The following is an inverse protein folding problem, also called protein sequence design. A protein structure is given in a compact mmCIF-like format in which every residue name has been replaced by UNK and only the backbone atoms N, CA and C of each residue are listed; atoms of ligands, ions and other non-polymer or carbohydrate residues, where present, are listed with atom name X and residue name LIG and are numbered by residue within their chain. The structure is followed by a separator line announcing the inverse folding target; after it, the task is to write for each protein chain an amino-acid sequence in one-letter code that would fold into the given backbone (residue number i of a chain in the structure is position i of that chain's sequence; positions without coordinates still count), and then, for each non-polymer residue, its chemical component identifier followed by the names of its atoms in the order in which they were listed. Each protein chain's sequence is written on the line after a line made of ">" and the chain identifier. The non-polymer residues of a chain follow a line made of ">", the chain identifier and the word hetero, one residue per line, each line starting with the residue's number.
data_IF_045837420360
#
_entry.id   IF_045837420360
#
_cell.length_a   1.000
_cell.length_b   1.000
_cell.length_c   1.000
_cell.angle_alpha   90.00
_cell.angle_beta   90.00
_cell.angle_gamma   90.00
#
_symmetry.space_group_name_H-M   'P 1'
#
loop_
_entity.id
_entity.type
_entity.pdbx_description
1 polymer ?
#
# COMPACT_ATOMS: atom_id res chain seq x y z
N UNK A 1 -21.91 -42.88 -32.88
CA UNK A 1 -20.59 -42.56 -32.71
C UNK A 1 -19.82 -41.29 -32.96
N UNK A 2 -19.91 -40.75 -34.51
CA UNK A 2 -19.34 -39.84 -34.85
C UNK A 2 -20.56 -38.50 -33.91
N UNK A 3 -21.69 -38.57 -34.17
CA UNK A 3 -22.30 -37.28 -33.51
C UNK A 3 -21.76 -36.93 -31.95
N UNK A 4 -21.47 -38.06 -31.16
CA UNK A 4 -21.64 -38.10 -29.59
C UNK A 4 -19.85 -38.01 -29.83
N UNK A 5 -18.74 -37.94 -30.80
CA UNK A 5 -17.47 -37.38 -30.28
C UNK A 5 -17.70 -35.79 -30.69
N UNK A 6 -18.55 -35.66 -32.04
CA UNK A 6 -18.31 -34.56 -32.39
C UNK A 6 -18.77 -33.05 -31.10
N UNK A 7 -19.67 -34.03 -30.43
CA UNK A 7 -20.35 -33.10 -29.74
C UNK A 7 -19.37 -32.51 -28.37
N UNK A 8 -18.87 -33.82 -27.63
CA UNK A 8 -17.39 -33.80 -27.10
C UNK A 8 -16.90 -33.00 -27.01
N UNK A 9 -16.19 -32.77 -28.59
CA UNK A 9 -14.82 -32.09 -29.17
C UNK A 9 -15.13 -30.72 -28.59
N UNK A 10 -16.96 -30.27 -28.95
CA UNK A 10 -17.26 -29.00 -28.95
C UNK A 10 -17.01 -28.71 -27.73
N UNK A 11 -17.78 -29.21 -26.56
CA UNK A 11 -18.24 -29.18 -25.40
C UNK A 11 -16.62 -28.84 -24.84
N UNK A 12 -15.67 -29.49 -25.25
CA UNK A 12 -14.48 -29.73 -24.39
C UNK A 12 -13.68 -28.17 -25.16
N UNK A 13 -13.84 -28.10 -26.10
CA UNK A 13 -13.36 -27.01 -26.63
C UNK A 13 -13.67 -25.76 -26.25
N UNK A 14 -15.36 -25.89 -26.09
CA UNK A 14 -16.15 -24.47 -25.52
C UNK A 14 -15.79 -24.79 -23.44
N UNK A 15 -15.63 -25.78 -22.81
CA UNK A 15 -15.36 -25.81 -21.30
C UNK A 15 -14.75 -25.16 -20.48
N UNK A 16 -13.88 -24.47 -21.67
CA UNK A 16 -13.13 -23.10 -20.81
C UNK A 16 -12.54 -22.47 -22.11
N UNK A 17 -13.72 -21.40 -22.91
CA UNK A 17 -13.28 -20.89 -23.45
C UNK A 17 -12.69 -19.29 -22.93
N UNK A 18 -12.37 -19.28 -22.22
CA UNK A 18 -11.54 -18.27 -21.20
C UNK A 18 -10.09 -19.28 -20.41
N UNK A 19 -9.98 -20.13 -20.16
CA UNK A 19 -8.86 -20.27 -19.98
C UNK A 19 -7.06 -19.82 -20.77
N UNK A 20 -7.51 -19.56 -21.49
CA UNK A 20 -6.37 -19.13 -22.08
C UNK A 20 -6.40 -17.57 -21.87
N UNK A 21 -6.67 -16.58 -21.56
CA UNK A 21 -6.70 -15.15 -20.81
C UNK A 21 -5.26 -15.14 -21.12
N UNK A 22 -4.35 -15.36 -21.20
CA UNK A 22 -2.30 -15.32 -21.40
C UNK A 22 -2.36 -14.34 -22.65
N UNK A 23 -3.00 -15.13 -23.81
CA UNK A 23 -3.04 -14.38 -25.08
C UNK A 23 -3.47 -12.80 -25.06
N UNK A 24 -4.56 -12.83 -24.26
CA UNK A 24 -5.11 -11.31 -23.58
C UNK A 24 -4.21 -10.20 -23.39
N UNK A 25 -3.16 -9.69 -24.46
CA UNK A 25 -2.29 -8.51 -24.02
C UNK A 25 -2.58 -7.18 -23.72
N UNK A 26 -2.64 -7.35 -22.11
CA UNK A 26 -2.90 -5.82 -21.60
C UNK A 26 -1.69 -4.84 -21.71
N UNK A 27 -1.32 -3.82 -21.45
CA UNK A 27 -0.19 -3.19 -21.64
C UNK A 27 -0.82 -2.45 -20.13
N UNK A 28 0.65 -1.79 -19.27
CA UNK A 28 0.51 -1.56 -18.32
C UNK A 28 1.93 -0.54 -18.07
N UNK A 29 1.39 0.81 -18.09
CA UNK A 29 2.28 1.47 -18.02
C UNK A 29 2.77 2.33 -16.70
N UNK A 30 3.77 2.57 -16.19
CA UNK A 30 3.66 3.47 -14.89
C UNK A 30 4.71 4.21 -15.08
N UNK A 31 3.88 5.78 -14.44
CA UNK A 31 3.98 7.35 -14.22
C UNK A 31 4.15 7.48 -12.82
N UNK A 32 3.94 6.44 -12.21
CA UNK A 32 4.18 6.94 -10.92
C UNK A 32 5.45 7.37 -9.91
N UNK A 33 5.62 8.50 -9.42
CA UNK A 33 6.87 9.10 -9.01
C UNK A 33 7.20 8.84 -7.93
N UNK A 34 6.14 7.83 -7.19
CA UNK A 34 6.47 7.58 -5.34
C UNK A 34 5.65 8.84 -4.97
N UNK A 35 5.57 8.54 -3.22
CA UNK A 35 5.43 9.77 -2.67
C UNK A 35 6.49 9.69 -1.13
N UNK A 36 6.77 10.56 -0.52
CA UNK A 36 7.47 9.97 0.80
C UNK A 36 6.42 11.29 1.69
N UNK A 37 6.59 11.15 3.09
CA UNK A 37 5.90 11.21 4.10
C UNK A 37 6.65 11.23 5.47
N UNK A 38 6.29 11.91 6.26
CA UNK A 38 7.37 11.94 7.55
C UNK A 38 7.28 11.02 8.87
N UNK A 39 6.49 9.59 8.21
CA UNK A 39 5.90 8.49 8.34
C UNK A 39 6.78 7.14 7.53
N UNK A 40 6.40 7.57 5.62
CA UNK A 40 6.98 6.68 4.99
C UNK A 40 7.26 7.09 3.79
N UNK A 41 7.81 6.34 2.94
CA UNK A 41 7.88 6.37 1.66
C UNK A 41 7.23 5.70 0.79
N UNK A 42 6.76 5.84 0.31
CA UNK A 42 5.44 5.00 -0.90
C UNK A 42 5.60 4.65 -2.25
N UNK A 43 6.18 4.11 -2.75
CA UNK A 43 6.16 3.69 -4.43
C UNK A 43 4.72 2.16 -4.93
N UNK A 44 3.77 3.03 -4.46
CA UNK A 44 2.56 1.86 -4.78
C UNK A 44 2.89 1.93 -6.95
N UNK A 45 3.14 2.51 -7.39
CA UNK A 45 3.21 1.93 -8.93
C UNK A 45 4.18 1.10 -9.12
N UNK A 46 5.32 1.22 -8.52
CA UNK A 46 6.24 0.26 -8.86
C UNK A 46 6.08 -1.39 -7.66
N UNK A 47 4.99 -0.70 -6.89
CA UNK A 47 4.88 -2.40 -6.13
C UNK A 47 3.46 -2.89 -6.89
N UNK A 48 2.83 -2.34 -7.40
CA UNK A 48 1.54 -2.78 -8.44
C UNK A 48 2.43 -3.75 -9.72
N UNK A 49 3.28 -3.14 -10.27
CA UNK A 49 3.80 -3.58 -11.69
C UNK A 49 4.70 -4.44 -11.05
N UNK A 50 5.53 -4.86 -9.96
CA UNK A 50 5.95 -6.12 -9.30
C UNK A 50 4.95 -7.37 -9.17
N UNK A 51 4.11 -7.10 -8.46
CA UNK A 51 2.88 -8.09 -8.30
C UNK A 51 2.24 -8.22 -9.59
N UNK A 52 1.91 -7.84 -10.70
CA UNK A 52 1.66 -8.03 -11.87
C UNK A 52 2.59 -8.88 -12.76
N UNK A 53 3.63 -8.76 -12.51
CA UNK A 53 4.75 -9.41 -13.19
C UNK A 53 4.94 -10.90 -12.84
N UNK A 54 4.05 -11.20 -11.55
CA UNK A 54 4.03 -12.20 -11.13
C UNK A 54 2.60 -13.07 -11.29
N UNK A 55 1.91 -12.05 -11.49
CA UNK A 55 0.49 -12.73 -11.82
C UNK A 55 0.30 -12.84 -13.27
N UNK A 56 -0.28 -14.22 -13.71
CA UNK A 56 -0.33 -14.69 -14.77
C UNK A 56 -1.65 -15.04 -15.77
N UNK A 57 -2.89 -14.23 -14.67
CA UNK A 57 -4.11 -14.51 -15.23
C UNK A 57 -4.35 -13.42 -16.79
N UNK A 58 -3.38 -12.35 -17.32
CA UNK A 58 -3.47 -11.77 -18.44
C UNK A 58 -1.98 -11.87 -19.25
N UNK A 59 -1.73 -11.77 -20.53
CA UNK A 59 -0.64 -11.42 -20.60
C UNK A 59 0.00 -9.68 -20.58
N UNK A 60 0.62 -9.40 -19.22
CA UNK A 60 0.73 -8.08 -19.18
C UNK A 60 2.09 -7.87 -19.84
N UNK A 61 1.88 -6.20 -20.49
CA UNK A 61 2.75 -5.75 -20.97
C UNK A 61 3.38 -4.64 -20.46
N UNK A 62 4.39 -4.51 -19.62
CA UNK A 62 4.90 -3.34 -18.93
C UNK A 62 6.04 -2.37 -20.37
N UNK A 63 5.08 -1.48 -20.37
CA UNK A 63 5.44 -0.29 -21.23
C UNK A 63 5.67 0.99 -21.00
N UNK A 64 5.91 2.24 -21.95
CA UNK A 64 5.73 3.73 -21.21
C UNK A 64 4.38 3.94 -21.88
N UNK A 65 3.90 4.97 -21.39
CA UNK A 65 2.37 5.32 -21.30
C UNK A 65 2.05 5.56 -22.62
N UNK A 66 3.06 6.50 -23.97
CA UNK A 66 2.47 6.42 -25.21
C UNK A 66 2.68 5.46 -25.75
N UNK A 67 3.48 4.35 -25.57
CA UNK A 67 3.15 2.95 -25.97
C UNK A 67 2.16 2.19 -25.86
N UNK A 68 2.05 2.06 -24.61
CA UNK A 68 0.50 1.86 -23.96
C UNK A 68 -0.44 2.29 -24.71
N UNK A 69 -0.77 3.62 -24.90
CA UNK A 69 -1.71 4.38 -25.70
C UNK A 69 -1.92 3.85 -27.51
N UNK A 70 -0.59 4.03 -28.15
CA UNK A 70 -0.46 3.77 -29.19
C UNK A 70 -0.63 2.08 -29.31
N UNK A 71 -0.63 1.39 -28.71
CA UNK A 71 -0.73 -0.12 -28.93
C UNK A 71 -1.92 -0.46 -28.42
N UNK A 72 -2.71 -0.21 -28.05
CA UNK A 72 -4.23 0.24 -27.64
C UNK A 72 -4.91 1.01 -28.72
N UNK A 73 -4.50 1.39 -29.44
CA UNK A 73 -5.57 2.11 -30.62
C UNK A 73 -5.08 1.53 -32.00
N UNK A 74 -3.34 0.67 -32.25
CA UNK A 74 -3.56 0.01 -32.96
C UNK A 74 -3.76 -1.44 -32.98
N UNK A 75 -4.50 -1.79 -31.94
CA UNK A 75 -4.80 -3.76 -31.79
C UNK A 75 -3.78 -4.13 -31.57
N UNK A 76 -2.45 -3.82 -31.07
CA UNK A 76 -1.28 -4.73 -30.65
C UNK A 76 -1.99 -4.85 -29.12
N UNK A 77 -2.42 -3.94 -28.37
CA UNK A 77 -2.86 -4.61 -26.90
C UNK A 77 -4.51 -4.41 -26.76
N UNK A 78 -5.29 -5.66 -26.27
CA UNK A 78 -7.05 -5.14 -25.78
C UNK A 78 -6.78 -4.00 -24.58
N UNK A 79 -6.47 -3.86 -23.85
CA UNK A 79 -6.31 -2.59 -23.27
C UNK A 79 -4.66 -2.42 -22.83
N UNK A 80 -5.31 -0.80 -21.81
CA UNK A 80 -3.96 -0.42 -21.39
C UNK A 80 -4.56 0.64 -20.46
N UNK A 81 -3.46 0.22 -19.12
CA UNK A 81 -3.67 0.88 -17.96
C UNK A 81 -2.66 1.73 -17.34
N UNK A 82 -2.67 3.02 -17.28
CA UNK A 82 -1.77 3.87 -16.98
C UNK A 82 -2.33 4.17 -15.35
N UNK A 83 -0.95 4.20 -14.90
CA UNK A 83 -0.47 4.61 -13.26
C UNK A 83 -0.02 6.03 -13.13
N UNK A 84 -0.70 7.07 -12.42
CA UNK A 84 -0.76 8.37 -13.07
C UNK A 84 0.61 8.57 -11.85
N UNK A 85 1.42 9.59 -12.20
CA UNK A 85 2.38 10.30 -11.84
C UNK A 85 2.29 10.70 -10.26
N UNK A 86 0.95 10.84 -9.72
CA UNK A 86 0.83 11.79 -8.52
C UNK A 86 -0.26 10.32 -7.41
N UNK A 87 0.43 8.56 -8.21
CA UNK A 87 -0.49 7.98 -7.81
C UNK A 87 -0.50 7.43 -5.82
N UNK A 88 0.92 7.21 -5.96
CA UNK A 88 1.23 7.14 -4.48
C UNK A 88 1.01 8.36 -3.43
N UNK A 89 1.12 9.44 -3.97
CA UNK A 89 0.81 10.73 -3.59
C UNK A 89 -0.71 11.03 -2.58
N UNK A 90 -1.60 10.36 -3.75
CA UNK A 90 -2.82 10.13 -3.54
C UNK A 90 -3.89 9.17 -2.57
N UNK A 91 -2.80 8.27 -2.73
CA UNK A 91 -2.50 6.86 -1.48
C UNK A 91 -2.53 7.46 -0.24
N UNK A 92 -1.10 8.40 -0.05
CA UNK A 92 -0.81 8.88 1.23
C UNK A 92 -1.48 9.54 1.72
N UNK A 93 -2.36 10.54 0.94
CA UNK A 93 -3.19 11.88 1.06
C UNK A 93 -4.68 11.28 2.49
N UNK A 94 -4.62 9.92 1.78
CA UNK A 94 -5.59 9.52 2.83
C UNK A 94 -5.37 9.20 4.09
N UNK A 95 -3.72 8.77 4.59
CA UNK A 95 -2.98 8.81 6.09
C UNK A 95 -3.19 10.56 6.40
N UNK A 96 -3.17 11.28 6.04
CA UNK A 96 -3.04 12.90 5.86
C UNK A 96 -4.76 13.32 6.19
N UNK A 97 -5.96 12.76 6.15
CA UNK A 97 -7.14 13.32 6.22
C UNK A 97 -7.59 13.83 5.05
N UNK A 98 -6.85 14.31 4.53
CA UNK A 98 -7.24 15.05 2.89
C UNK A 98 -7.46 14.44 1.25
N UNK A 99 -8.25 13.66 1.33
CA UNK A 99 -8.62 12.29 0.81
C UNK A 99 -8.45 12.87 -0.61
N UNK A 100 -7.92 12.75 -1.32
CA UNK A 100 -7.57 12.76 -2.99
C UNK A 100 -7.68 11.28 -3.51
N UNK A 101 -8.47 10.76 -4.07
CA UNK A 101 -8.72 9.45 -4.46
C UNK A 101 -8.10 9.14 -5.48
N UNK A 102 -7.39 7.94 -5.63
CA UNK A 102 -6.23 7.70 -6.32
C UNK A 102 -7.28 6.95 -7.75
N UNK A 103 -7.01 7.84 -8.90
CA UNK A 103 -7.33 7.29 -10.18
C UNK A 103 -6.50 6.87 -10.98
N UNK A 104 -6.92 5.64 -11.87
CA UNK A 104 -6.13 4.80 -13.01
C UNK A 104 -7.03 4.96 -14.31
N UNK A 105 -5.92 5.64 -15.33
CA UNK A 105 -6.10 5.73 -16.63
C UNK A 105 -6.24 4.72 -17.17
N UNK A 106 -7.47 4.02 -17.86
CA UNK A 106 -7.67 3.02 -18.45
C UNK A 106 -8.29 3.00 -19.77
N UNK A 107 -7.65 2.49 -20.88
CA UNK A 107 -8.07 2.74 -22.43
C UNK A 107 -8.30 1.11 -22.98
N UNK A 108 -9.50 1.17 -23.80
CA UNK A 108 -9.72 0.59 -24.36
C UNK A 108 -9.70 0.26 -25.68
N UNK A 109 -9.54 -0.96 -26.42
CA UNK A 109 -9.37 -1.16 -27.95
C UNK A 109 -11.25 -1.69 -28.87
N UNK A 110 -12.06 -0.70 -29.08
CA UNK A 110 -13.52 -0.34 -28.94
C UNK A 110 -13.41 -1.27 -30.41
N UNK A 111 -12.47 -1.46 -31.00
CA UNK A 111 -13.04 -2.55 -32.48
C UNK A 111 -12.81 -3.88 -31.86
N UNK A 112 -12.15 -4.32 -30.97
CA UNK A 112 -12.30 -6.10 -30.58
C UNK A 112 -13.38 -6.06 -29.46
N UNK A 113 -14.34 -5.64 -29.46
CA UNK A 113 -15.67 -5.64 -28.68
C UNK A 113 -15.98 -6.67 -28.47
N UNK A 114 -15.81 -8.06 -28.72
CA UNK A 114 -16.80 -9.59 -28.16
C UNK A 114 -15.82 -9.95 -27.03
N UNK A 115 -14.46 -9.30 -26.26
CA UNK A 115 -13.43 -9.80 -25.30
C UNK A 115 -13.76 -8.76 -24.14
N UNK A 116 -13.40 -7.46 -24.97
CA UNK A 116 -13.51 -6.46 -24.20
C UNK A 116 -13.89 -6.60 -23.15
N UNK A 117 -15.30 -6.67 -22.55
CA UNK A 117 -16.04 -6.52 -21.15
C UNK A 117 -15.56 -7.46 -20.06
N UNK A 118 -14.74 -8.76 -20.50
CA UNK A 118 -14.31 -10.05 -19.78
C UNK A 118 -12.95 -9.29 -19.28
N UNK A 119 -12.30 -8.34 -20.06
CA UNK A 119 -10.83 -8.03 -19.99
C UNK A 119 -11.03 -7.15 -18.80
N UNK A 120 -11.66 -6.39 -19.24
CA UNK A 120 -12.31 -5.27 -18.36
C UNK A 120 -12.38 -5.48 -17.08
N UNK A 121 -13.35 -6.64 -16.85
CA UNK A 121 -13.54 -7.35 -15.28
C UNK A 121 -12.51 -7.65 -14.84
N UNK A 122 -11.33 -8.88 -15.78
CA UNK A 122 -10.42 -9.23 -14.94
C UNK A 122 -9.82 -8.41 -14.80
N UNK A 123 -9.24 -7.49 -15.49
CA UNK A 123 -7.91 -6.73 -15.21
C UNK A 123 -8.38 -5.62 -14.72
N UNK A 124 -9.53 -5.33 -14.17
CA UNK A 124 -9.88 -4.22 -13.75
C UNK A 124 -9.81 -5.04 -12.01
N UNK A 125 -10.31 -5.70 -11.74
CA UNK A 125 -10.34 -6.13 -10.50
C UNK A 125 -8.95 -6.81 -10.48
N UNK A 126 -7.97 -7.77 -10.92
CA UNK A 126 -7.27 -7.67 -10.64
C UNK A 126 -6.02 -6.68 -9.95
N UNK A 127 -6.16 -5.30 -10.39
CA UNK A 127 -5.83 -3.96 -10.00
C UNK A 127 -6.07 -3.72 -9.12
N UNK A 128 -7.61 -3.19 -8.93
CA UNK A 128 -7.90 -3.33 -7.82
C UNK A 128 -7.89 -4.26 -6.50
N UNK A 129 -7.59 -4.97 -6.69
CA UNK A 129 -7.12 -6.28 -5.47
C UNK A 129 -5.65 -5.83 -5.11
N UNK A 130 -4.90 -5.52 -6.09
CA UNK A 130 -3.51 -5.12 -5.49
C UNK A 130 -3.91 -3.64 -5.25
N UNK A 131 -4.47 -3.01 -5.56
CA UNK A 131 -4.65 -0.73 -4.86
C UNK A 131 -4.97 -1.62 -3.44
N UNK A 132 -6.28 -2.40 -3.54
CA UNK A 132 -6.33 -2.56 -2.01
C UNK A 132 -5.44 -3.52 -0.85
N UNK A 133 -4.48 -4.42 -1.44
CA UNK A 133 -3.80 -4.82 -0.76
C UNK A 133 -2.38 -3.81 -0.61
N UNK A 134 -2.04 -3.08 -1.65
CA UNK A 134 -0.99 -2.23 -1.45
C UNK A 134 -1.47 -0.83 -0.27
N UNK A 135 -2.74 -0.73 -0.49
CA UNK A 135 -3.58 -0.12 0.90
C UNK A 135 -3.34 -0.51 2.28
N UNK A 136 -3.79 -1.81 2.69
CA UNK A 136 -3.86 -2.42 3.39
C UNK A 136 -2.55 -2.51 4.21
N UNK A 137 -1.26 -2.87 3.23
CA UNK A 137 -0.03 -2.93 3.77
C UNK A 137 0.32 -1.34 4.48
N UNK A 138 -0.09 -0.69 3.54
CA UNK A 138 0.67 1.16 3.82
C UNK A 138 -0.17 1.10 5.20
N UNK A 139 -1.50 1.02 5.24
CA UNK A 139 -2.51 1.46 6.36
C UNK A 139 -1.81 1.08 7.44
N UNK A 140 -1.54 -0.98 7.09
CA UNK A 140 -1.39 -1.34 8.95
C UNK A 140 0.58 -0.89 8.71
N UNK A 141 1.32 -0.91 8.11
CA UNK A 141 2.59 0.25 8.08
C UNK A 141 2.70 0.97 9.32
N UNK A 142 1.61 2.07 8.64
CA UNK A 142 1.54 3.78 9.37
C UNK A 142 0.94 3.29 10.67
N UNK A 143 0.22 2.51 10.77
CA UNK A 143 -0.17 1.75 12.31
C UNK A 143 0.49 1.92 12.94
N UNK A 144 1.37 0.79 12.55
CA UNK A 144 2.35 0.48 13.52
C UNK A 144 3.39 1.09 13.70
N UNK A 145 3.79 2.20 12.87
CA UNK A 145 4.56 2.98 13.09
C UNK A 145 4.31 3.92 14.19
N UNK A 146 3.04 4.83 14.12
CA UNK A 146 2.46 5.35 15.51
C UNK A 146 2.17 4.80 16.51
N UNK A 147 2.24 3.80 16.72
CA UNK A 147 1.92 2.77 17.78
C UNK A 147 3.62 3.01 18.05
N UNK A 148 4.52 2.64 17.25
CA UNK A 148 5.59 2.60 18.45
C UNK A 148 6.25 4.09 18.45
N UNK A 149 5.64 5.00 17.85
CA UNK A 149 6.37 6.61 18.03
C UNK A 149 5.90 6.91 19.50
N UNK A 150 4.31 6.57 19.56
CA UNK A 150 3.64 6.78 20.43
C UNK A 150 4.24 5.81 21.76
N UNK A 151 4.39 4.86 21.67
CA UNK A 151 4.89 3.97 23.13
C UNK A 151 6.66 4.49 23.21
N UNK A 152 7.60 4.99 22.28
CA UNK A 152 8.82 5.70 22.53
C UNK A 152 8.78 6.79 23.27
N UNK A 153 7.38 7.83 22.61
CA UNK A 153 7.26 9.05 23.48
C UNK A 153 6.69 8.89 24.98
N UNK A 154 5.60 7.78 25.00
CA UNK A 154 4.79 7.40 26.51
C UNK A 154 6.26 6.73 27.49
N UNK A 155 7.38 6.08 27.02
CA UNK A 155 8.35 5.73 27.66
C UNK A 155 9.15 6.61 28.37
N UNK A 156 9.51 7.54 27.25
CA UNK A 156 10.59 8.45 27.60
C UNK A 156 9.86 9.28 28.39
N UNK A 157 8.25 9.64 28.18
CA UNK A 157 7.74 10.54 29.74
C UNK A 157 8.32 9.91 31.01
N UNK A 158 7.64 8.83 31.12
CA UNK A 158 7.34 8.03 32.15
C UNK A 158 8.94 8.35 32.83
N UNK A 159 9.96 7.85 32.09
CA UNK A 159 11.40 8.18 32.48
C UNK A 159 12.47 9.74 33.17
N UNK A 160 11.25 10.10 31.76
CA UNK A 160 11.65 11.73 33.03
C UNK A 160 10.83 11.74 34.17
N UNK A 161 9.30 11.84 33.95
CA UNK A 161 9.42 11.80 35.08
C UNK A 161 9.32 10.76 36.40
N UNK A 162 9.93 9.76 36.17
CA UNK A 162 10.41 9.06 36.98
C UNK A 162 11.96 9.52 38.05
N UNK A 163 12.52 10.56 36.72
CA UNK A 163 14.11 10.68 37.15
C UNK A 163 13.70 11.55 38.08
N UNK A 164 12.59 12.73 37.57
CA UNK A 164 12.10 14.19 38.70
C UNK A 164 11.94 13.25 39.71
N UNK A 165 10.74 12.66 39.94
CA UNK A 165 10.17 12.04 41.46
C UNK A 165 11.26 11.32 42.16
N UNK A 166 12.68 10.94 41.34
CA UNK A 166 13.88 10.03 41.95
C UNK A 166 14.60 11.34 42.51
N UNK A 167 14.91 12.47 41.98
CA UNK A 167 15.33 13.70 42.40
C UNK A 167 14.67 14.51 43.38
N UNK A 168 13.46 14.22 43.40
CA UNK A 168 12.64 15.31 44.41
C UNK A 168 13.01 14.36 45.83
N UNK A 169 12.70 13.18 45.65
CA UNK A 169 12.86 12.11 46.87
C UNK A 169 14.49 12.36 47.58
N UNK A 170 15.19 12.18 46.35
CA UNK A 170 16.82 12.95 47.33
C UNK A 170 16.76 13.72 48.14
N UNK A 171 16.44 15.00 47.60
CA UNK A 171 16.52 16.44 48.27
C UNK A 171 15.22 16.31 49.48
N UNK A 172 14.52 15.76 49.36
CA UNK A 172 13.62 15.42 50.95
C UNK A 172 13.96 15.03 51.64
N UNK A 173 14.81 13.81 51.00
CA UNK A 173 16.05 13.00 52.31
C UNK A 173 16.65 13.72 52.45
N UNK A 174 17.35 14.33 52.20
CA UNK A 174 18.90 15.50 52.56
C UNK A 174 18.40 16.73 53.48
N UNK A 175 16.86 17.10 53.04
CA UNK A 175 16.47 18.03 53.72
C UNK A 175 16.19 17.54 55.22
N UNK A 176 15.54 16.47 55.15
CA UNK A 176 15.26 15.61 56.33
C UNK A 176 16.29 15.28 57.46
N UNK A 177 17.08 14.92 56.37
CA UNK A 177 18.82 14.66 57.19
C UNK A 177 19.44 15.97 57.85
N UNK A 178 19.41 17.26 57.09
CA UNK A 178 19.73 18.59 58.03
C UNK A 178 18.89 19.10 58.54
N UNK A 179 17.63 18.50 58.91
CA UNK A 179 16.71 18.85 59.77
C UNK A 179 17.20 18.34 61.18
N UNK A 180 17.20 16.84 60.89
CA UNK A 180 17.36 16.07 61.62
C UNK A 180 19.12 16.59 62.98
N UNK A 181 19.76 16.71 62.13
CA UNK A 181 21.41 17.42 62.69
C UNK A 181 21.12 18.59 63.65
N UNK A 182 20.32 19.39 62.75
CA UNK A 182 19.58 21.02 63.36
C UNK A 182 19.06 21.03 64.51
N UNK A 183 18.39 19.42 64.77
CA UNK A 183 17.50 19.59 66.09
C UNK A 183 18.70 18.43 67.14
N UNK A 184 19.57 17.96 66.64
CA UNK A 184 20.39 17.90 67.81
C UNK A 184 21.43 18.37 67.67
N UNK A 185 21.96 19.14 67.33
CA UNK A 185 22.61 20.34 67.70
C UNK A 185 21.54 21.23 68.76
N UNK A 186 20.40 21.35 68.38
CA UNK A 186 19.82 22.70 69.05
C UNK A 186 19.71 21.55 70.63
N UNK A 187 19.53 20.06 70.91
CA UNK A 187 19.32 19.52 71.80
C UNK A 187 20.47 19.81 72.47
N UNK A 188 22.00 19.63 72.37
CA UNK A 188 22.85 19.57 72.78
C UNK A 188 23.80 20.67 73.20
N UNK A 189 22.78 22.02 72.93
CA UNK A 189 22.74 23.35 73.10
C UNK A 189 22.15 24.02 74.26
N UNK A 190 21.07 23.53 74.60
CA UNK A 190 20.43 23.43 75.94
C UNK A 190 20.88 22.50 77.17
#
# INVERSE_FOLDING_TARGET
>A
VLPSLYAWFNIAANMDPYGNTKGIQVAIANEDKGADSEQMSLDAGQNIVDNLKKNDQLGWKFVDAKEAKKGVRSGKYYAAIVIPDNFSESLLSILSGDIKQPELDYYINEKKNAIAPKITATGASTIQQQINDTFSSVAADSIAKIVQKSAGTLTGKLDGTNSTLMQALTDTRKNLADYQNALKDFQAAV
#
